data_IF_406265569627
#
_entry.id   IF_406265569627
#
_cell.length_a   1.000
_cell.length_b   1.000
_cell.length_c   1.000
_cell.angle_alpha   90.00
_cell.angle_beta   90.00
_cell.angle_gamma   90.00
#
_symmetry.space_group_name_H-M   'P 1'
#
loop_
_entity.id
_entity.type
_entity.pdbx_description
1 polymer ?
#
# COMPACT_ATOMS: atom_id res chain seq x y z
N UNK A 1 -14.10 0.68 15.65
CA UNK A 1 -13.41 -0.05 14.30
C UNK A 1 -14.13 0.33 13.20
N UNK A 2 -15.27 0.85 13.08
CA UNK A 2 -15.96 0.99 11.82
C UNK A 2 -15.36 2.48 11.23
N UNK A 3 -15.24 3.33 12.63
CA UNK A 3 -14.96 4.72 12.13
C UNK A 3 -12.61 4.99 11.64
N UNK A 4 -12.62 3.95 12.41
CA UNK A 4 -11.30 4.34 11.24
C UNK A 4 -11.13 3.59 10.03
N UNK A 5 -11.46 2.56 9.46
CA UNK A 5 -11.47 1.87 8.73
C UNK A 5 -12.14 2.48 7.70
N UNK A 6 -13.57 3.72 7.41
CA UNK A 6 -14.20 4.10 7.05
C UNK A 6 -13.01 5.37 6.93
N UNK A 7 -12.55 6.05 8.10
CA UNK A 7 -11.60 6.80 7.77
C UNK A 7 -10.40 6.64 7.04
N UNK A 8 -9.61 5.85 6.76
CA UNK A 8 -8.41 4.93 6.25
C UNK A 8 -9.35 4.85 4.96
N UNK A 9 -10.15 4.51 4.57
CA UNK A 9 -10.91 4.19 2.94
C UNK A 9 -11.13 5.62 2.18
N UNK A 10 -11.08 6.86 3.09
CA UNK A 10 -11.64 7.92 2.65
C UNK A 10 -10.19 8.57 1.97
N UNK A 11 -9.16 8.63 3.21
CA UNK A 11 -7.79 8.67 3.05
C UNK A 11 -7.02 8.45 1.85
N UNK A 12 -7.43 6.90 1.68
CA UNK A 12 -7.20 6.04 0.64
C UNK A 12 -7.28 6.84 -0.85
N UNK A 13 -8.94 7.01 -0.97
CA UNK A 13 -9.50 6.94 -1.98
C UNK A 13 -8.86 8.47 -2.27
N UNK A 14 -9.25 9.14 -1.72
CA UNK A 14 -8.69 10.84 -1.75
C UNK A 14 -7.31 10.65 -2.20
N UNK A 15 -6.51 10.16 -1.96
CA UNK A 15 -4.98 10.03 -2.66
C UNK A 15 -4.55 9.24 -3.78
N UNK A 16 -5.44 8.57 -4.28
CA UNK A 16 -5.95 8.42 -5.43
C UNK A 16 -5.91 8.73 -6.59
N UNK A 17 -6.91 9.65 -6.32
CA UNK A 17 -6.98 10.95 -7.03
C UNK A 17 -5.79 11.95 -7.77
N UNK A 18 -4.93 11.50 -7.28
CA UNK A 18 -3.67 12.25 -7.31
C UNK A 18 -2.95 11.76 -8.69
N UNK A 19 -3.56 10.36 -8.82
CA UNK A 19 -2.98 9.66 -10.42
C UNK A 19 -3.90 10.21 -11.25
N UNK A 20 -4.71 10.64 -11.18
CA UNK A 20 -5.71 11.71 -12.15
C UNK A 20 -5.20 12.86 -12.32
N UNK A 21 -4.12 13.00 -12.02
CA UNK A 21 -3.37 14.15 -12.42
C UNK A 21 -1.56 14.42 -12.96
N UNK A 22 -1.58 15.09 -14.05
CA UNK A 22 -0.19 15.48 -14.58
C UNK A 22 0.29 16.88 -14.21
N UNK A 23 0.90 16.27 -13.16
CA UNK A 23 1.61 18.04 -12.37
C UNK A 23 0.31 18.66 -11.81
N UNK A 24 -0.19 19.39 -11.84
CA UNK A 24 -0.77 20.10 -10.95
C UNK A 24 -2.69 20.18 -11.80
N UNK A 25 -2.51 19.60 -13.12
CA UNK A 25 -3.81 19.69 -13.99
C UNK A 25 -4.14 18.81 -13.94
N UNK A 26 -5.75 18.16 -14.01
CA UNK A 26 -6.03 16.93 -14.29
C UNK A 26 -5.92 16.59 -15.77
N UNK A 27 -6.02 15.27 -15.96
CA UNK A 27 -6.05 14.21 -17.16
C UNK A 27 -6.93 14.69 -18.11
N UNK A 28 -7.16 15.10 -19.40
CA UNK A 28 -8.04 15.53 -20.49
C UNK A 28 -8.08 14.76 -21.44
N UNK A 29 -8.84 14.14 -22.36
CA UNK A 29 -8.78 13.69 -23.40
C UNK A 29 -8.95 12.12 -23.51
N UNK A 30 -8.21 11.56 -24.17
CA UNK A 30 -8.00 9.96 -24.30
C UNK A 30 -8.02 9.48 -22.92
N UNK A 31 -6.63 10.27 -22.58
CA UNK A 31 -5.75 9.53 -21.44
C UNK A 31 -6.72 9.64 -19.82
N UNK A 32 -7.64 10.56 -19.94
CA UNK A 32 -8.77 10.35 -19.27
C UNK A 32 -9.61 9.32 -19.05
N UNK A 33 -9.89 8.95 -20.06
CA UNK A 33 -11.00 7.96 -20.49
C UNK A 33 -10.26 6.55 -20.60
N UNK A 34 -9.62 6.06 -20.49
CA UNK A 34 -8.78 5.17 -20.61
C UNK A 34 -8.55 4.61 -19.30
N UNK A 35 -7.94 5.77 -18.03
CA UNK A 35 -7.75 5.42 -16.52
C UNK A 35 -9.02 5.36 -16.62
N UNK A 36 -10.20 6.10 -16.44
CA UNK A 36 -11.29 5.92 -15.98
C UNK A 36 -12.08 4.07 -16.44
N UNK A 37 -11.76 4.46 -17.88
CA UNK A 37 -12.11 2.75 -18.11
C UNK A 37 -11.56 0.96 -17.40
N UNK A 38 -10.42 1.32 -17.24
CA UNK A 38 -9.26 0.65 -16.63
C UNK A 38 -9.73 0.55 -15.15
N UNK A 39 -10.16 1.58 -14.57
CA UNK A 39 -10.46 1.70 -13.16
C UNK A 39 -12.24 1.10 -13.03
N UNK A 40 -12.79 1.13 -13.80
CA UNK A 40 -13.96 0.53 -13.82
C UNK A 40 -13.96 -0.80 -14.45
N UNK A 41 -13.04 -1.47 -15.19
CA UNK A 41 -12.63 -2.74 -15.35
C UNK A 41 -12.03 -3.08 -13.88
N UNK A 42 -11.54 -2.89 -13.54
CA UNK A 42 -10.73 -3.44 -12.05
C UNK A 42 -11.90 -3.61 -11.05
N UNK A 43 -13.07 -2.46 -10.63
CA UNK A 43 -14.10 -2.77 -10.24
C UNK A 43 -15.00 -3.80 -10.36
N UNK A 44 -15.50 -3.84 -11.76
CA UNK A 44 -16.19 -4.82 -12.41
C UNK A 44 -15.40 -6.31 -11.86
N UNK A 45 -14.37 -6.79 -12.44
CA UNK A 45 -13.64 -8.10 -11.43
C UNK A 45 -13.72 -8.14 -10.45
N UNK A 46 -13.43 -7.09 -9.50
CA UNK A 46 -13.38 -7.28 -7.76
C UNK A 46 -14.85 -7.78 -7.45
N UNK A 47 -16.04 -6.93 -8.19
CA UNK A 47 -17.16 -7.33 -7.87
C UNK A 47 -18.12 -8.73 -8.70
N UNK A 48 -17.39 -8.86 -9.95
CA UNK A 48 -17.86 -10.02 -10.58
C UNK A 48 -17.27 -11.33 -9.81
N UNK A 49 -15.86 -11.39 -9.84
CA UNK A 49 -15.48 -12.40 -10.15
C UNK A 49 -15.30 -13.54 -7.99
N UNK A 50 -15.37 -12.70 -7.26
CA UNK A 50 -16.12 -13.33 -5.46
C UNK A 50 -17.51 -14.01 -6.48
N UNK A 51 -18.35 -13.57 -6.98
CA UNK A 51 -19.65 -14.32 -7.20
C UNK A 51 -19.02 -15.75 -8.09
N UNK A 52 -18.08 -15.49 -8.85
CA UNK A 52 -17.95 -16.94 -10.13
C UNK A 52 -17.05 -17.96 -9.26
N UNK A 53 -16.01 -17.34 -8.41
CA UNK A 53 -15.21 -18.59 -7.37
C UNK A 53 -14.73 -17.90 -6.51
N UNK A 54 -14.61 -18.16 -5.66
CA UNK A 54 -14.11 -17.71 -3.85
C UNK A 54 -12.22 -17.98 -3.72
N UNK A 55 -12.25 -19.34 -5.38
CA UNK A 55 -10.82 -19.83 -4.36
C UNK A 55 -9.40 -18.75 -4.93
N UNK A 56 -9.76 -17.85 -5.92
CA UNK A 56 -8.71 -17.24 -6.82
C UNK A 56 -8.76 -15.65 -5.60
N UNK A 57 -7.74 -14.92 -5.41
CA UNK A 57 -8.37 -13.81 -5.02
C UNK A 57 -8.20 -12.84 -5.75
N UNK A 58 -9.20 -12.10 -6.14
CA UNK A 58 -10.23 -11.16 -7.21
C UNK A 58 -9.05 -9.90 -6.94
N UNK A 59 -8.69 -9.25 -6.10
CA UNK A 59 -7.49 -8.05 -6.52
C UNK A 59 -6.00 -9.14 -7.20
N UNK A 60 -5.77 -10.18 -7.47
CA UNK A 60 -4.48 -10.69 -8.32
C UNK A 60 -5.09 -10.60 -9.44
N UNK A 61 -6.33 -11.29 -9.78
CA UNK A 61 -6.76 -10.81 -11.20
C UNK A 61 -7.25 -10.22 -11.40
N UNK A 62 -7.26 -8.95 -10.93
CA UNK A 62 -8.05 -7.66 -11.55
C UNK A 62 -6.53 -6.76 -12.01
N UNK A 63 -5.42 -6.71 -11.04
CA UNK A 63 -3.76 -6.31 -11.53
C UNK A 63 -3.27 -7.25 -12.90
N UNK A 64 -3.63 -8.65 -13.02
CA UNK A 64 -3.01 -9.56 -13.73
C UNK A 64 -3.88 -9.03 -14.96
N UNK A 65 -4.73 -8.89 -15.03
CA UNK A 65 -5.77 -8.56 -16.31
C UNK A 65 -5.54 -7.08 -16.92
N UNK A 66 -5.46 -6.44 -15.71
CA UNK A 66 -5.37 -4.98 -16.06
C UNK A 66 -3.66 -4.47 -16.70
N UNK A 67 -3.20 -5.02 -15.84
CA UNK A 67 -1.53 -5.14 -16.82
C UNK A 67 -1.23 -5.63 -17.80
N UNK A 68 -1.85 -6.75 -18.06
CA UNK A 68 -2.22 -7.63 -19.70
C UNK A 68 -2.25 -6.78 -20.63
N UNK A 69 -3.66 -6.12 -20.30
CA UNK A 69 -4.20 -5.30 -21.15
C UNK A 69 -3.35 -3.73 -21.15
N UNK A 70 -3.12 -3.12 -20.35
CA UNK A 70 -1.80 -2.15 -20.75
C UNK A 70 -1.24 -2.29 -21.57
N UNK A 71 -0.19 -2.99 -21.10
CA UNK A 71 1.22 -3.77 -21.79
C UNK A 71 1.31 -4.23 -23.12
N UNK A 72 0.15 -4.90 -23.52
CA UNK A 72 -0.55 -5.58 -24.78
C UNK A 72 -1.44 -4.47 -25.58
N UNK A 73 -2.40 -3.43 -24.94
CA UNK A 73 -3.19 -2.35 -25.63
C UNK A 73 -2.26 -1.26 -25.93
N UNK A 74 -0.98 -1.29 -25.66
CA UNK A 74 0.16 -0.21 -25.92
C UNK A 74 -1.08 1.42 -25.04
N UNK A 75 -1.27 1.36 -23.96
CA UNK A 75 -2.09 2.61 -23.16
C UNK A 75 -1.52 2.89 -22.70
N UNK A 76 -1.49 4.30 -23.51
CA UNK A 76 -0.59 5.47 -21.95
C UNK A 76 -1.00 5.59 -21.04
N UNK A 77 -0.97 5.32 -19.31
CA UNK A 77 -1.70 5.07 -18.33
C UNK A 77 -0.34 5.97 -17.64
N UNK A 78 -0.88 6.48 -16.59
CA UNK A 78 -0.11 6.51 -15.08
C UNK A 78 0.42 5.03 -14.62
N UNK A 79 1.37 4.78 -14.46
CA UNK A 79 1.95 3.31 -13.71
C UNK A 79 2.79 3.80 -12.44
N UNK A 80 3.10 2.97 -11.51
CA UNK A 80 3.40 3.55 -10.25
C UNK A 80 5.45 3.69 -10.52
N UNK A 81 5.36 3.46 -11.38
CA UNK A 81 6.77 3.83 -12.07
C UNK A 81 6.68 5.21 -12.32
N UNK A 82 5.92 5.81 -13.36
CA UNK A 82 5.71 7.05 -13.70
C UNK A 82 5.89 8.48 -12.48
N UNK A 83 4.63 7.54 -11.75
CA UNK A 83 4.19 8.38 -10.74
C UNK A 83 5.22 8.71 -9.71
N UNK A 84 6.18 7.54 -9.20
CA UNK A 84 7.22 7.67 -8.54
C UNK A 84 8.49 8.97 -9.10
N UNK A 85 8.69 8.76 -10.25
CA UNK A 85 9.40 9.54 -11.38
C UNK A 85 8.70 10.86 -11.09
N UNK A 86 7.58 10.95 -11.66
CA UNK A 86 7.08 12.65 -11.31
C UNK A 86 7.11 13.33 -9.59
N UNK A 87 7.03 12.26 -8.70
CA UNK A 87 7.59 12.97 -7.24
C UNK A 87 9.09 13.35 -7.26
N UNK A 88 10.04 13.08 -7.98
CA UNK A 88 11.33 13.18 -7.97
C UNK A 88 12.18 11.87 -7.49
N UNK A 89 11.40 10.56 -7.59
CA UNK A 89 12.03 9.77 -7.68
C UNK A 89 12.66 8.79 -8.25
N UNK A 90 14.03 8.32 -8.45
CA UNK A 90 14.50 7.38 -9.37
C UNK A 90 13.90 5.99 -9.78
N UNK A 91 12.81 6.09 -9.86
CA UNK A 91 11.74 4.96 -10.26
C UNK A 91 12.17 3.40 -9.16
N UNK A 92 11.33 2.52 -9.83
CA UNK A 92 11.52 0.89 -8.85
C UNK A 92 12.92 0.39 -9.70
N UNK A 93 13.47 0.35 -8.77
CA UNK A 93 15.08 -0.54 -9.07
C UNK A 93 14.53 -1.68 -8.70
N UNK A 94 14.85 -2.66 -9.74
CA UNK A 94 14.19 -4.20 -9.50
C UNK A 94 15.55 -4.65 -8.96
N UNK A 95 15.84 -5.54 -8.03
CA UNK A 95 17.05 -6.00 -6.85
C UNK A 95 16.63 -6.46 -5.57
N UNK A 96 17.36 -7.67 -5.66
CA UNK A 96 17.24 -7.88 -3.67
C UNK A 96 17.71 -7.14 -2.84
N UNK A 97 17.28 -6.62 -1.53
CA UNK A 97 17.10 -5.82 -0.57
C UNK A 97 18.73 -5.61 -0.50
N UNK A 98 19.32 -4.52 -0.50
CA UNK A 98 20.61 -4.81 0.25
C UNK A 98 20.72 -4.44 1.84
N UNK A 99 21.66 -5.07 2.21
CA UNK A 99 21.70 -4.66 3.97
C UNK A 99 22.70 -3.75 3.95
N UNK A 100 21.83 -2.58 4.66
CA UNK A 100 22.37 -1.06 4.64
C UNK A 100 22.65 -0.56 6.36
N UNK A 101 23.21 -0.58 6.94
CA UNK A 101 23.98 -0.15 8.47
C UNK A 101 23.22 1.97 8.09
N UNK A 102 22.47 1.86 8.79
CA UNK A 102 21.80 3.79 8.84
C UNK A 102 22.80 4.16 9.30
N UNK A 103 23.45 4.86 8.54
CA UNK A 103 25.23 5.88 9.45
C UNK A 103 24.21 6.97 9.18
N UNK A 104 24.02 6.96 10.15
CA UNK A 104 22.72 8.72 10.69
C UNK A 104 23.97 9.02 11.86
N UNK A 105 23.96 10.48 12.03
CA UNK A 105 24.33 11.20 13.16
C UNK A 105 23.45 10.84 14.51
N UNK A 106 23.64 9.83 15.34
CA UNK A 106 22.71 9.39 16.74
C UNK A 106 22.80 11.04 17.43
N UNK A 107 22.72 11.95 16.81
CA UNK A 107 22.38 13.39 17.61
C UNK A 107 20.67 13.48 18.47
N UNK A 108 20.71 14.14 19.49
CA UNK A 108 19.44 14.36 19.96
C UNK A 108 18.60 15.44 19.15
N UNK A 109 18.81 16.01 18.08
CA UNK A 109 18.10 16.55 16.97
C UNK A 109 17.70 15.75 16.22
N UNK A 110 18.26 15.10 16.05
CA UNK A 110 18.34 13.63 14.65
C UNK A 110 16.93 12.84 15.13
N UNK A 111 17.19 12.58 16.85
CA UNK A 111 15.94 11.75 17.56
C UNK A 111 14.27 12.62 17.69
N UNK A 112 15.08 13.54 18.04
CA UNK A 112 13.78 14.47 18.25
C UNK A 112 12.74 14.85 17.20
N UNK A 113 13.67 14.71 15.61
CA UNK A 113 13.09 15.12 14.57
C UNK A 113 12.23 13.69 13.94
N UNK A 114 12.95 12.59 14.41
CA UNK A 114 12.43 11.15 13.86
C UNK A 114 11.40 11.10 15.04
N UNK A 115 11.40 10.93 16.10
CA UNK A 115 10.42 10.43 17.07
C UNK A 115 9.34 10.64 16.73
N UNK A 116 8.75 11.58 16.23
CA UNK A 116 6.38 11.65 16.09
C UNK A 116 6.32 11.44 15.02
N UNK A 117 7.21 10.89 14.13
CA UNK A 117 7.19 10.28 12.95
C UNK A 117 6.87 8.52 12.73
N UNK A 118 8.01 8.23 13.79
CA UNK A 118 8.35 7.08 14.41
C UNK A 118 7.07 6.41 15.22
N UNK A 119 6.67 7.13 16.07
CA UNK A 119 5.29 7.21 16.73
C UNK A 119 4.40 6.93 16.31
N UNK A 120 3.92 7.80 15.30
CA UNK A 120 2.54 7.57 14.12
C UNK A 120 2.71 6.24 13.72
N UNK A 121 3.46 5.59 12.85
CA UNK A 121 3.98 4.84 12.18
C UNK A 121 3.69 3.39 13.11
N UNK A 122 4.56 3.48 14.56
CA UNK A 122 3.88 2.61 15.47
C UNK A 122 3.01 2.75 15.47
N UNK A 123 2.35 3.50 16.06
CA UNK A 123 0.53 3.73 16.82
C UNK A 123 -0.43 3.01 15.37
N UNK A 124 0.28 3.44 14.22
CA UNK A 124 -0.82 2.94 12.94
C UNK A 124 -0.81 1.38 12.67
N UNK A 125 0.28 1.51 12.87
CA UNK A 125 0.60 -0.65 12.72
C UNK A 125 0.27 -1.48 13.46
N UNK A 126 0.49 -1.04 14.62
CA UNK A 126 -0.09 -1.46 16.19
C UNK A 126 -1.65 -1.67 16.01
N UNK A 127 -2.28 -0.40 15.37
CA UNK A 127 -3.57 -0.62 15.41
C UNK A 127 -4.21 -1.96 14.14
N UNK A 128 -3.65 -1.44 13.10
CA UNK A 128 -4.11 -2.34 11.99
C UNK A 128 -4.02 -4.02 12.37
N UNK A 129 -2.63 -3.84 12.56
CA UNK A 129 -1.98 -5.43 12.71
C UNK A 129 -3.19 -6.07 14.24
N UNK A 130 -3.54 -5.47 15.00
CA UNK A 130 -4.45 -6.20 15.94
C UNK A 130 -5.49 -6.05 15.88
N UNK A 131 -6.50 -4.84 14.81
CA UNK A 131 -7.80 -5.23 14.32
C UNK A 131 -7.54 -6.70 13.55
N UNK A 132 -6.74 -6.46 12.42
CA UNK A 132 -6.39 -7.40 11.94
C UNK A 132 -6.61 -9.31 12.26
N UNK A 133 -5.82 -9.14 13.83
CA UNK A 133 -5.51 -10.45 14.29
C UNK A 133 -7.31 -10.25 14.61
N UNK A 134 -7.96 -9.54 15.67
CA UNK A 134 -9.46 -9.84 16.08
C UNK A 134 -10.02 -10.53 14.98
N UNK A 135 -10.00 -9.95 14.10
CA UNK A 135 -10.79 -10.24 12.89
C UNK A 135 -10.83 -11.43 12.46
N UNK A 136 -9.47 -12.27 12.55
CA UNK A 136 -9.17 -13.72 12.26
C UNK A 136 -9.49 -14.67 13.52
N UNK A 137 -9.54 -13.66 14.46
CA UNK A 137 -9.40 -14.77 15.84
C UNK A 137 -11.16 -15.00 15.51
N UNK A 138 -12.12 -13.87 15.13
CA UNK A 138 -13.85 -13.85 14.90
C UNK A 138 -13.89 -15.09 13.84
N UNK A 139 -12.97 -15.09 12.61
CA UNK A 139 -13.45 -15.95 11.58
C UNK A 139 -12.78 -17.39 11.35
N UNK A 140 -12.04 -18.03 12.39
CA UNK A 140 -11.17 -19.05 12.54
C UNK A 140 -11.85 -19.44 14.20
N UNK A 141 -12.28 -18.81 14.97
CA UNK A 141 -13.00 -19.27 16.21
C UNK A 141 -11.54 -19.21 16.96
N UNK A 142 -10.55 -18.89 17.20
CA UNK A 142 -9.45 -19.17 17.98
C UNK A 142 -9.12 -17.84 18.84
N UNK A 143 -7.55 -17.83 19.44
CA UNK A 143 -7.66 -16.79 19.96
C UNK A 143 -6.31 -16.45 20.09
N UNK A 144 -5.66 -15.56 19.56
CA UNK A 144 -4.80 -15.01 18.94
C UNK A 144 -3.71 -14.33 20.23
N UNK A 145 -2.37 -13.98 20.36
CA UNK A 145 -1.79 -13.11 21.30
C UNK A 145 -1.21 -11.98 20.96
N UNK A 146 -2.05 -11.40 20.81
CA UNK A 146 -2.11 -9.40 20.78
C UNK A 146 -0.39 -9.12 21.39
N UNK A 147 0.26 -9.55 22.01
CA UNK A 147 1.37 -8.99 23.01
C UNK A 147 2.79 -9.69 21.56
N UNK A 148 2.38 -10.50 21.51
CA UNK A 148 3.19 -11.24 20.61
C UNK A 148 3.28 -11.27 19.35
N UNK A 149 1.89 -10.42 18.82
CA UNK A 149 1.69 -9.69 17.73
C UNK A 149 2.41 -8.45 17.61
N UNK A 150 2.56 -7.84 18.64
CA UNK A 150 3.08 -6.23 18.68
C UNK A 150 4.56 -6.26 18.94
N UNK A 151 4.89 -7.46 19.54
CA UNK A 151 6.77 -7.71 19.20
C UNK A 151 7.11 -8.48 17.90
N UNK A 152 6.46 -9.36 17.25
CA UNK A 152 6.44 -9.75 15.91
C UNK A 152 6.67 -8.33 14.86
N UNK A 153 5.39 -7.34 14.80
CA UNK A 153 5.28 -6.77 14.10
C UNK A 153 6.55 -5.35 14.57
N UNK A 154 7.22 -5.64 15.54
CA UNK A 154 7.76 -4.15 16.08
C UNK A 154 9.54 -4.98 15.50
N UNK A 155 9.88 -6.21 15.25
CA UNK A 155 10.68 -7.32 15.13
C UNK A 155 11.12 -6.95 13.76
N UNK A 156 9.85 -7.29 12.97
CA UNK A 156 9.92 -6.97 11.35
C UNK A 156 10.31 -5.86 11.16
N UNK A 157 9.32 -5.06 11.67
CA UNK A 157 9.63 -3.33 10.91
C UNK A 157 11.42 -3.18 11.31
N UNK A 158 12.09 -3.57 12.65
CA UNK A 158 13.48 -3.49 12.78
C UNK A 158 14.50 -3.60 12.04
N UNK A 159 13.97 -5.07 11.68
CA UNK A 159 14.85 -5.59 10.58
C UNK A 159 14.70 -4.98 8.95
N UNK A 160 13.33 -5.01 8.55
CA UNK A 160 12.81 -4.37 7.56
C UNK A 160 13.47 -2.78 7.35
N UNK A 161 13.94 -1.90 8.13
CA UNK A 161 14.80 -1.46 8.08
C UNK A 161 16.27 -1.34 7.95
N UNK A 162 16.96 -1.83 8.24
CA UNK A 162 18.24 -2.36 8.32
C UNK A 162 18.42 -2.56 6.39
N UNK A 163 17.61 -2.93 6.08
CA UNK A 163 17.33 -2.94 4.69
C UNK A 163 16.97 -2.08 3.83
N UNK A 164 16.64 -1.11 4.46
CA UNK A 164 16.38 0.33 3.78
C UNK A 164 14.87 -0.06 3.41
N UNK A 165 14.04 -0.99 3.62
CA UNK A 165 12.21 -0.68 3.43
C UNK A 165 11.85 0.11 4.50
N UNK A 166 10.73 0.39 4.01
CA UNK A 166 9.63 1.74 4.78
C UNK A 166 8.73 0.41 5.65
N UNK A 167 8.93 1.02 6.77
CA UNK A 167 7.86 0.32 8.13
C UNK A 167 6.48 -0.08 7.31
N UNK A 168 5.62 -1.60 7.41
CA UNK A 168 4.83 -1.85 7.55
C UNK A 168 3.90 -2.43 8.45
N UNK A 169 2.75 -2.75 8.71
CA UNK A 169 1.89 -3.60 9.20
C UNK A 169 1.09 -4.47 8.56
N UNK A 170 0.87 -5.77 9.11
CA UNK A 170 0.29 -7.06 9.01
C UNK A 170 -1.59 -6.46 8.71
N UNK A 171 -2.23 -6.66 7.38
CA UNK A 171 -3.34 -6.39 7.17
C UNK A 171 -4.17 -7.96 6.21
#
# INVERSE_FOLDING_TARGET
MMGFVNGLAIVIFTSQLGMFKSGENWLVGTAMYSMLALVGLTMLIMFVLPKITKKIPEALVAIITVSIIVIFGDIETQTVKSFIVSLGGDGIKAGLPTFNFPIIALNFKTLIFITPFALILAAIGLIESLMTLNLIDELTETRGNGNKECIAQGSANILNGFFGGMGGCAM
#
